data_IF_518685469652
#
_entry.id   IF_518685469652
#
_cell.length_a   1.000
_cell.length_b   1.000
_cell.length_c   1.000
_cell.angle_alpha   90.00
_cell.angle_beta   90.00
_cell.angle_gamma   90.00
#
_symmetry.space_group_name_H-M   'P 1'
#
loop_
_entity.id
_entity.type
_entity.pdbx_description
1 polymer ?
#
# COMPACT_ATOMS: atom_id res chain seq x y z
N UNK A 1 5.42 59.49 31.09
CA UNK A 1 5.85 58.47 30.23
C UNK A 1 5.24 58.96 28.74
N UNK A 2 6.81 59.22 27.96
CA UNK A 2 6.28 59.52 26.50
C UNK A 2 6.16 58.50 25.99
N UNK A 3 4.45 58.26 25.51
CA UNK A 3 4.27 57.24 24.70
C UNK A 3 4.81 57.44 22.90
N UNK A 4 5.83 56.56 22.56
CA UNK A 4 6.66 57.03 20.92
C UNK A 4 5.58 56.22 20.46
N UNK A 5 4.86 57.26 19.13
CA UNK A 5 4.40 57.27 18.01
C UNK A 5 4.74 56.39 17.13
N UNK A 6 4.71 54.89 16.87
CA UNK A 6 5.36 54.22 15.96
C UNK A 6 4.77 55.05 14.53
N UNK A 7 5.80 54.98 13.72
CA UNK A 7 5.32 55.24 12.90
C UNK A 7 5.01 54.67 11.61
N UNK A 8 4.22 55.26 10.39
CA UNK A 8 3.70 54.12 9.28
C UNK A 8 4.41 53.05 8.45
N UNK A 9 6.11 54.02 8.64
CA UNK A 9 7.46 53.80 7.80
C UNK A 9 8.15 52.62 8.77
N UNK A 10 7.84 52.62 10.25
CA UNK A 10 8.51 51.27 10.73
C UNK A 10 7.18 50.53 10.72
N UNK A 11 6.20 50.19 10.79
CA UNK A 11 4.95 49.34 10.24
C UNK A 11 5.68 48.75 9.42
N UNK A 12 5.82 48.87 7.68
CA UNK A 12 6.08 48.76 6.97
C UNK A 12 7.13 48.29 6.62
N UNK A 13 8.13 48.58 6.60
CA UNK A 13 9.62 47.73 7.30
C UNK A 13 9.24 46.56 8.00
N UNK A 14 8.58 46.31 9.32
CA UNK A 14 8.45 45.40 9.64
C UNK A 14 7.45 44.27 8.97
N UNK A 15 6.55 44.15 8.06
CA UNK A 15 5.73 43.89 6.88
C UNK A 15 6.64 43.13 6.38
N UNK A 16 7.44 43.85 5.74
CA UNK A 16 8.00 43.42 4.59
C UNK A 16 9.41 42.63 5.09
N UNK A 17 10.06 42.87 6.70
CA UNK A 17 10.99 41.92 6.69
C UNK A 17 10.34 40.74 6.81
N UNK A 18 8.93 40.33 8.17
CA UNK A 18 8.45 39.13 7.83
C UNK A 18 7.76 38.45 6.71
N UNK A 19 7.22 39.19 6.12
CA UNK A 19 7.22 38.54 4.75
C UNK A 19 8.02 38.25 3.91
N UNK A 20 9.09 38.13 4.08
CA UNK A 20 10.74 38.18 3.73
C UNK A 20 10.92 36.34 4.32
N UNK A 21 10.93 36.44 5.48
CA UNK A 21 11.43 35.64 6.18
C UNK A 21 10.64 34.31 6.27
N UNK A 22 8.93 35.08 6.32
CA UNK A 22 7.73 33.51 6.28
C UNK A 22 8.38 32.93 4.43
N UNK A 23 8.40 33.87 3.86
CA UNK A 23 8.85 33.51 2.14
C UNK A 23 10.15 32.79 2.08
N UNK A 24 11.07 32.81 2.90
CA UNK A 24 12.22 31.89 2.77
C UNK A 24 12.26 30.79 3.32
N UNK A 25 11.51 30.60 4.63
CA UNK A 25 10.78 29.45 5.59
C UNK A 25 10.25 28.64 4.61
N UNK A 26 9.14 29.23 3.41
CA UNK A 26 8.31 28.54 2.78
C UNK A 26 8.94 27.83 1.48
N UNK A 27 9.89 28.18 0.74
CA UNK A 27 10.88 27.83 0.37
C UNK A 27 12.17 26.58 0.58
N UNK A 28 12.46 27.19 1.73
CA UNK A 28 12.88 25.88 2.50
C UNK A 28 12.25 24.31 3.35
N UNK A 29 11.26 24.36 3.41
CA UNK A 29 10.46 23.49 3.91
C UNK A 29 9.94 22.27 3.29
N UNK A 30 9.94 22.49 1.83
CA UNK A 30 8.83 21.32 0.79
C UNK A 30 9.47 20.39 0.66
N UNK A 31 10.89 20.12 0.78
CA UNK A 31 12.43 19.10 0.41
C UNK A 31 11.98 18.39 1.71
N UNK A 32 11.80 18.85 3.06
CA UNK A 32 11.50 17.94 4.67
C UNK A 32 10.22 17.03 4.14
N UNK A 33 8.88 17.41 3.40
CA UNK A 33 7.54 17.00 3.64
C UNK A 33 7.50 16.08 2.55
N UNK A 34 8.45 16.20 1.33
CA UNK A 34 8.13 15.07 0.45
C UNK A 34 8.83 14.19 0.83
N UNK A 35 9.92 13.99 1.65
CA UNK A 35 10.43 12.80 2.09
C UNK A 35 9.58 11.94 3.37
N UNK A 36 9.11 12.51 4.09
CA UNK A 36 7.90 12.00 4.57
C UNK A 36 6.61 11.33 3.83
N UNK A 37 6.05 12.37 2.97
CA UNK A 37 5.13 11.38 2.42
C UNK A 37 5.63 9.84 1.31
N UNK A 38 6.96 9.92 0.76
CA UNK A 38 6.89 9.18 0.44
C UNK A 38 7.66 7.81 1.49
N UNK A 39 7.93 8.40 2.54
CA UNK A 39 8.16 6.69 3.26
C UNK A 39 6.88 6.60 3.55
N UNK A 40 6.15 7.23 4.39
CA UNK A 40 4.52 6.70 4.38
C UNK A 40 3.73 6.13 3.28
N UNK A 41 3.74 6.36 1.95
CA UNK A 41 3.20 5.43 0.97
C UNK A 41 4.08 4.58 0.75
N UNK A 42 5.15 4.40 1.05
CA UNK A 42 6.17 2.73 0.94
C UNK A 42 5.81 2.01 2.41
N UNK A 43 5.30 2.24 3.67
CA UNK A 43 4.53 2.03 4.97
C UNK A 43 3.35 1.79 4.17
N UNK A 44 2.53 2.47 3.34
CA UNK A 44 1.30 1.78 3.19
C UNK A 44 1.06 0.89 2.13
N UNK A 45 1.91 0.83 1.48
CA UNK A 45 2.35 -0.12 0.30
C UNK A 45 2.61 -1.42 1.24
N UNK A 46 3.61 -1.51 1.86
CA UNK A 46 4.24 -2.79 2.11
C UNK A 46 3.13 -2.98 3.56
N UNK A 47 2.46 -2.49 4.45
CA UNK A 47 1.29 -3.17 4.95
C UNK A 47 0.26 -3.69 4.39
N UNK A 48 -0.36 -3.24 3.82
CA UNK A 48 -1.44 -3.27 2.66
C UNK A 48 -1.28 -5.15 1.63
N UNK A 49 0.16 -5.31 1.34
CA UNK A 49 0.81 -6.28 1.11
C UNK A 49 0.64 -7.34 2.09
N UNK A 50 1.40 -7.14 3.51
CA UNK A 50 1.59 -7.79 4.73
C UNK A 50 0.24 -8.34 5.03
N UNK A 51 -1.12 -7.28 4.96
CA UNK A 51 -2.12 -8.19 5.34
C UNK A 51 -2.43 -9.06 4.34
N UNK A 52 -2.50 -8.61 2.60
CA UNK A 52 -2.45 -9.95 1.87
C UNK A 52 -2.37 -10.69 2.21
N UNK A 53 -0.96 -11.27 2.51
CA UNK A 53 -0.19 -12.14 2.70
C UNK A 53 -1.13 -13.34 4.09
N UNK A 54 -1.13 -12.46 4.67
CA UNK A 54 -2.06 -13.12 6.06
C UNK A 54 -3.46 -13.60 5.60
N UNK A 55 -4.24 -12.27 4.71
CA UNK A 55 -5.74 -13.25 4.04
C UNK A 55 -5.33 -14.61 3.74
N UNK A 56 -4.28 -14.18 2.38
CA UNK A 56 -4.05 -15.67 1.52
C UNK A 56 -3.78 -16.52 2.40
N UNK A 57 -2.50 -16.70 3.54
CA UNK A 57 -1.74 -17.66 4.32
C UNK A 57 -3.09 -18.32 5.32
N UNK A 58 -3.90 -17.50 5.71
CA UNK A 58 -5.16 -17.93 6.62
C UNK A 58 -5.87 -18.88 5.78
N UNK A 59 -6.60 -18.40 4.36
CA UNK A 59 -7.35 -19.16 3.88
C UNK A 59 -6.65 -20.67 3.58
N UNK A 60 -5.52 -20.91 2.89
CA UNK A 60 -4.68 -21.54 2.76
C UNK A 60 -4.42 -22.78 3.58
N UNK A 61 -4.88 -22.58 4.83
CA UNK A 61 -4.60 -23.37 5.93
C UNK A 61 -5.64 -24.29 6.21
N UNK A 62 -6.82 -23.49 5.71
CA UNK A 62 -8.04 -24.47 5.79
C UNK A 62 -8.13 -24.89 4.41
N UNK A 63 -7.65 -24.83 3.30
CA UNK A 63 -8.05 -25.45 2.20
C UNK A 63 -6.99 -26.61 1.90
N UNK A 64 -7.68 -28.07 1.19
CA UNK A 64 -6.68 -28.69 0.75
C UNK A 64 -6.31 -28.63 -0.24
N UNK A 65 -6.91 -28.59 -0.97
CA UNK A 65 -6.63 -28.70 -3.01
C UNK A 65 -7.46 -27.38 -3.19
N UNK A 66 -6.49 -27.59 -4.76
CA UNK A 66 -7.41 -26.10 -5.80
C UNK A 66 -8.56 -26.75 -6.37
N UNK A 67 -9.46 -26.24 -6.63
CA UNK A 67 -10.67 -27.24 -7.69
C UNK A 67 -10.28 -26.64 -9.44
N UNK A 68 -10.56 -25.12 -9.10
CA UNK A 68 -9.93 -24.42 -10.34
C UNK A 68 -9.44 -23.20 -10.10
N UNK A 69 -8.45 -22.71 -11.44
CA UNK A 69 -7.78 -21.46 -11.68
C UNK A 69 -8.33 -21.04 -13.03
N UNK A 70 -8.93 -19.66 -12.80
CA UNK A 70 -9.59 -19.53 -14.18
C UNK A 70 -9.80 -17.86 -13.37
N UNK A 71 -9.27 -16.88 -14.89
CA UNK A 71 -9.44 -15.58 -14.59
C UNK A 71 -9.13 -14.52 -13.65
N UNK A 72 -7.95 -15.01 -12.79
CA UNK A 72 -7.05 -14.53 -11.43
C UNK A 72 -7.85 -15.04 -10.38
N UNK A 73 -8.77 -15.53 -10.36
CA UNK A 73 -9.87 -16.20 -8.98
C UNK A 73 -9.19 -17.98 -9.01
N UNK A 74 -9.20 -18.44 -7.84
CA UNK A 74 -8.54 -19.62 -7.10
C UNK A 74 -9.72 -20.01 -6.39
N UNK A 75 -10.13 -21.32 -6.64
CA UNK A 75 -11.36 -22.00 -5.81
C UNK A 75 -10.62 -23.18 -5.30
N UNK A 76 -11.08 -23.38 -3.71
CA UNK A 76 -10.73 -24.60 -3.61
C UNK A 76 -11.82 -25.63 -3.61
N UNK A 77 -11.28 -26.59 -2.72
CA UNK A 77 -12.20 -27.75 -2.15
C UNK A 77 -13.20 -28.03 -1.51
N UNK A 78 -13.30 -26.79 -0.67
CA UNK A 78 -14.13 -26.53 0.33
C UNK A 78 -14.83 -24.88 -0.19
N UNK A 79 -15.14 -24.66 -1.04
CA UNK A 79 -15.99 -23.51 -1.62
C UNK A 79 -14.96 -22.58 -1.17
N UNK A 80 -14.19 -22.03 -0.59
CA UNK A 80 -13.09 -20.84 -0.10
C UNK A 80 -12.59 -20.43 -2.00
N UNK A 81 -12.20 -19.32 -1.95
CA UNK A 81 -11.67 -18.79 -2.99
C UNK A 81 -10.94 -17.38 -2.72
N UNK A 82 -9.98 -17.11 -3.26
CA UNK A 82 -9.38 -15.92 -3.43
C UNK A 82 -9.18 -15.05 -4.96
N UNK A 83 -10.03 -14.18 -5.06
CA UNK A 83 -9.92 -13.43 -6.78
C UNK A 83 -8.97 -12.15 -6.36
N UNK A 84 -8.68 -12.02 -7.34
CA UNK A 84 -7.50 -10.74 -7.96
C UNK A 84 -8.39 -10.41 -8.83
N UNK A 85 -9.17 -8.97 -8.76
CA UNK A 85 -9.54 -8.27 -8.72
C UNK A 85 -9.34 -6.87 -9.66
N UNK A 86 -9.85 -6.18 -10.18
CA UNK A 86 -9.25 -4.55 -10.82
C UNK A 86 -7.96 -4.24 -11.14
N UNK A 87 -7.18 -5.02 -12.12
CA UNK A 87 -5.60 -5.11 -12.37
C UNK A 87 -5.20 -5.52 -11.26
N UNK A 88 -5.31 -6.49 -10.45
CA UNK A 88 -4.49 -6.56 -9.42
C UNK A 88 -4.54 -6.01 -7.98
N UNK A 89 -5.31 -4.85 -7.78
CA UNK A 89 -5.16 -4.01 -6.78
C UNK A 89 -6.31 -4.42 -5.99
N UNK A 90 -7.73 -5.65 -5.83
CA UNK A 90 -8.23 -5.62 -5.34
C UNK A 90 -8.14 -6.83 -5.22
N UNK A 91 -8.10 -7.30 -3.80
CA UNK A 91 -7.72 -8.75 -3.07
C UNK A 91 -9.18 -9.21 -2.43
N UNK A 92 -9.66 -10.24 -3.12
CA UNK A 92 -10.94 -11.13 -2.13
C UNK A 92 -10.61 -12.23 -2.09
N UNK A 93 -10.83 -12.88 -0.49
CA UNK A 93 -10.72 -13.50 0.02
C UNK A 93 -11.60 -14.10 0.50
N UNK A 94 -12.33 -15.13 0.70
CA UNK A 94 -13.09 -15.89 0.83
C UNK A 94 -14.85 -14.31 1.45
N UNK A 95 -15.21 -13.43 0.14
CA UNK A 95 -15.81 -12.27 0.21
C UNK A 95 -15.15 -10.70 0.91
N UNK A 96 -13.99 -11.31 1.90
CA UNK A 96 -13.65 -10.21 2.74
C UNK A 96 -12.50 -9.39 1.19
N UNK A 97 -12.69 -8.05 1.28
CA UNK A 97 -12.18 -7.44 0.26
C UNK A 97 -10.77 -6.95 1.00
N UNK A 98 -9.62 -6.92 -0.02
CA UNK A 98 -8.88 -5.97 0.56
C UNK A 98 -8.10 -4.68 -0.56
N UNK A 99 -7.58 -3.56 -0.83
CA UNK A 99 -7.51 -3.15 -1.82
C UNK A 99 -5.60 -2.56 -1.41
N UNK A 100 -5.19 -2.93 -2.09
CA UNK A 100 -3.45 -3.00 -2.36
C UNK A 100 -3.13 -1.74 -2.71
N UNK A 101 -2.57 -0.84 -1.58
CA UNK A 101 -1.94 0.51 -1.21
C UNK A 101 -1.03 0.74 -2.55
N UNK A 102 -1.02 2.25 -3.00
CA UNK A 102 0.01 2.59 -3.69
C UNK A 102 0.55 1.80 -5.21
N UNK A 103 1.51 1.46 -5.41
CA UNK A 103 1.90 0.92 -6.10
C UNK A 103 1.82 -0.83 -6.32
N UNK A 104 1.46 -1.33 -4.73
CA UNK A 104 1.39 -2.59 -5.14
C UNK A 104 0.38 -2.91 -6.19
N UNK A 105 0.67 -4.58 -6.46
CA UNK A 105 -0.35 -5.34 -7.40
C UNK A 105 -0.20 -6.84 -7.20
N UNK A 106 -1.09 -7.86 -7.56
CA UNK A 106 -0.86 -8.70 -7.84
C UNK A 106 -1.39 -8.93 -9.17
N UNK A 107 -0.20 -9.23 -10.23
CA UNK A 107 -0.20 -9.01 -11.59
C UNK A 107 -0.83 -10.22 -12.38
N UNK A 108 -0.72 -11.47 -11.87
CA UNK A 108 -0.42 -12.71 -12.70
C UNK A 108 -0.99 -13.96 -11.03
N UNK A 109 -1.75 -15.00 -11.90
CA UNK A 109 -1.95 -16.42 -10.93
C UNK A 109 -1.95 -17.40 -11.91
N UNK A 110 -0.83 -17.96 -11.20
CA UNK A 110 -0.13 -19.35 -12.34
C UNK A 110 -0.85 -20.45 -11.53
N UNK A 111 -1.40 -21.49 -11.80
CA UNK A 111 -1.11 -22.75 -11.64
C UNK A 111 -0.04 -23.76 -11.73
N UNK A 112 0.16 -24.13 -10.65
CA UNK A 112 1.33 -25.16 -10.66
C UNK A 112 1.16 -26.86 -10.47
N UNK A 113 0.14 -26.88 -9.40
CA UNK A 113 -0.39 -28.23 -9.39
C UNK A 113 -1.90 -28.09 -8.47
N UNK A 114 -2.44 -29.47 -8.33
CA UNK A 114 -3.63 -29.23 -7.29
C UNK A 114 -3.40 -28.95 -5.90
N UNK A 115 -2.14 -28.50 -5.20
CA UNK A 115 -1.80 -27.95 -4.09
C UNK A 115 -1.42 -26.50 -3.97
N UNK A 116 -0.84 -26.45 -5.31
CA UNK A 116 0.08 -25.37 -5.30
C UNK A 116 -0.19 -24.17 -6.65
N UNK A 117 -0.07 -23.29 -6.23
CA UNK A 117 0.15 -21.78 -7.45
C UNK A 117 0.86 -20.59 -7.00
N UNK A 118 1.39 -20.09 -7.98
CA UNK A 118 2.12 -18.92 -7.89
C UNK A 118 1.55 -17.59 -7.99
N UNK A 119 1.85 -16.31 -7.62
CA UNK A 119 1.29 -15.33 -7.90
C UNK A 119 2.73 -14.49 -7.97
N UNK A 120 2.42 -13.55 -8.94
CA UNK A 120 3.12 -12.03 -9.48
C UNK A 120 2.97 -11.22 -8.55
N UNK A 121 3.55 -10.44 -7.90
CA UNK A 121 3.50 -9.57 -6.63
C UNK A 121 4.36 -8.31 -7.39
N UNK A 122 3.25 -6.90 -7.82
CA UNK A 122 4.49 -5.90 -7.78
C UNK A 122 4.50 -5.45 -6.44
N UNK A 123 5.82 -4.84 -5.75
CA UNK A 123 6.09 -4.40 -4.45
C UNK A 123 6.00 -2.84 -5.05
N UNK A 124 6.28 -2.52 -5.88
CA UNK A 124 6.34 -1.06 -6.05
C UNK A 124 7.73 -0.81 -6.65
N UNK A 125 8.63 -1.29 -5.69
CA UNK A 125 9.94 -1.22 -6.02
C UNK A 125 10.64 -2.79 -7.07
N UNK A 126 9.88 -3.51 -6.83
CA UNK A 126 10.27 -4.48 -7.98
C UNK A 126 9.28 -5.70 -8.24
N UNK A 127 9.12 -6.76 -8.54
CA UNK A 127 8.01 -7.41 -8.85
C UNK A 127 8.87 -9.15 -7.92
N UNK A 128 7.92 -9.51 -7.61
CA UNK A 128 8.25 -10.74 -6.58
C UNK A 128 7.44 -11.92 -7.16
N UNK A 129 8.04 -13.02 -6.84
CA UNK A 129 7.52 -14.26 -7.58
C UNK A 129 6.97 -15.23 -6.13
N UNK A 130 5.60 -15.11 -5.36
CA UNK A 130 5.52 -16.32 -4.13
C UNK A 130 4.80 -17.63 -4.46
N UNK A 131 5.37 -18.12 -4.43
CA UNK A 131 4.53 -19.85 -3.84
C UNK A 131 3.86 -19.95 -2.82
N UNK A 132 2.48 -20.39 -3.53
CA UNK A 132 1.38 -20.63 -2.03
C UNK A 132 1.41 -22.09 -2.39
N UNK A 133 1.34 -22.85 -1.15
CA UNK A 133 0.87 -24.29 -0.96
C UNK A 133 -0.13 -24.34 0.18
N UNK A 134 -1.35 -25.28 -0.46
CA UNK A 134 -2.55 -25.29 0.36
C UNK A 134 -2.15 -26.36 1.04
N UNK A 135 -2.97 -26.97 1.90
CA UNK A 135 -2.87 -28.19 2.92
C UNK A 135 -1.85 -28.41 3.54
N UNK A 136 -0.59 -27.15 4.18
CA UNK A 136 0.42 -27.62 4.75
C UNK A 136 0.12 -27.76 6.52
N UNK A 137 -1.21 -27.30 6.67
CA UNK A 137 -1.78 -27.67 8.14
C UNK A 137 -1.81 -28.67 8.66
N UNK A 138 -1.62 -29.98 7.89
CA UNK A 138 -1.68 -31.28 8.19
C UNK A 138 0.16 -31.71 8.74
N UNK A 139 1.10 -31.08 8.52
CA UNK A 139 2.74 -31.77 9.41
C UNK A 139 2.84 -31.11 10.21
#
# INVERSE_FOLDING_TARGET
MKRAAFTLIELMIVIAILGIGLHSMYLGFPTLFKGHELRQKIVEENASLTLAYGMIRSCLKNCRRIATIAEGRIVFDNDQYIAVENFGKDLRVNGSLLQLAGRASITEVEHVSDTMFITRVNTGNGVVRVIWKAGVANE
#
